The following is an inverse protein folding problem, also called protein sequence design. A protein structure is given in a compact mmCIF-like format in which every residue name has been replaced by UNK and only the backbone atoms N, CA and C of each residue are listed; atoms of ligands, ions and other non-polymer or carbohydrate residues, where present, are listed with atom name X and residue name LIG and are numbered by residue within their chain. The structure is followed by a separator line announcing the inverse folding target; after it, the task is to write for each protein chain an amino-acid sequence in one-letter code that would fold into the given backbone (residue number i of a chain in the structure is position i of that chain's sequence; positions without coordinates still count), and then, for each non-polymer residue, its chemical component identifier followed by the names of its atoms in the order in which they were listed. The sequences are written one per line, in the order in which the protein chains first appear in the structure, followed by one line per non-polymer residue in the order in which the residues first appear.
data_IF_132915415393
#
_entry.id   IF_132915415393
#
_cell.length_a   1.000
_cell.length_b   1.000
_cell.length_c   1.000
_cell.angle_alpha   90.00
_cell.angle_beta   90.00
_cell.angle_gamma   90.00
#
_symmetry.space_group_name_H-M   'P 1'
#
loop_
_entity.id
_entity.type
_entity.pdbx_description
1 polymer ?
#
# COMPACT_ATOMS: atom_id res chain seq x y z
N UNK A 1 5.18 24.58 49.66
CA UNK A 1 4.32 23.98 48.31
C UNK A 1 4.67 25.51 47.65
N UNK A 2 5.58 25.60 46.60
CA UNK A 2 6.05 26.62 45.78
C UNK A 2 4.57 26.98 45.07
N UNK A 3 4.18 27.70 45.01
CA UNK A 3 2.98 28.42 44.41
C UNK A 3 3.42 28.21 42.73
N UNK A 4 3.07 27.79 41.64
CA UNK A 4 3.21 28.07 40.27
C UNK A 4 3.22 29.74 39.57
N UNK A 5 4.30 30.09 39.61
CA UNK A 5 4.86 31.35 39.13
C UNK A 5 3.37 31.75 37.73
N UNK A 6 2.24 32.15 38.28
CA UNK A 6 1.45 32.63 37.37
C UNK A 6 1.85 33.53 36.16
N UNK A 7 2.81 33.97 35.99
CA UNK A 7 3.67 34.90 34.64
C UNK A 7 4.08 33.51 33.49
N UNK A 8 4.88 32.18 34.45
CA UNK A 8 4.75 31.49 33.67
C UNK A 8 3.85 30.71 33.18
N UNK A 9 2.71 30.53 33.54
CA UNK A 9 1.77 29.60 33.02
C UNK A 9 0.85 30.66 31.99
N UNK A 10 0.67 31.81 32.31
CA UNK A 10 0.56 32.30 31.76
C UNK A 10 1.29 32.62 29.52
N UNK A 11 2.67 32.49 30.20
CA UNK A 11 3.23 32.43 28.77
C UNK A 11 3.28 31.40 28.16
N UNK A 12 3.15 30.33 28.63
CA UNK A 12 3.00 28.64 27.95
C UNK A 12 2.16 28.63 27.76
N UNK A 13 0.87 28.93 28.13
CA UNK A 13 -1.03 29.31 27.51
C UNK A 13 -0.72 30.09 26.10
N UNK A 14 0.06 31.08 26.23
CA UNK A 14 0.27 31.83 25.12
C UNK A 14 1.11 31.32 23.98
N UNK A 15 2.16 30.47 24.29
CA UNK A 15 3.23 29.61 23.36
C UNK A 15 2.07 28.39 22.80
N UNK A 16 1.13 27.87 23.41
CA UNK A 16 0.43 26.75 23.03
C UNK A 16 -0.39 27.04 21.92
N UNK A 17 -0.98 28.60 22.76
CA UNK A 17 -2.02 29.23 21.61
C UNK A 17 -1.60 29.50 19.71
N UNK A 18 -0.15 30.23 20.56
CA UNK A 18 0.65 30.22 18.97
C UNK A 18 0.42 29.10 18.35
N UNK A 19 1.13 27.72 18.68
CA UNK A 19 1.66 26.28 18.29
C UNK A 19 0.19 25.86 17.58
N UNK A 20 -0.60 26.00 17.93
CA UNK A 20 -2.41 25.77 17.87
C UNK A 20 -3.03 26.53 16.44
N UNK A 21 -2.28 28.10 16.28
CA UNK A 21 -2.40 28.34 15.52
C UNK A 21 -1.98 28.38 13.98
N UNK A 22 -0.20 27.90 14.55
CA UNK A 22 0.22 27.56 13.49
C UNK A 22 -0.02 25.89 12.92
N UNK A 23 -0.87 25.49 13.58
CA UNK A 23 -0.61 24.18 13.49
C UNK A 23 -2.07 23.71 12.51
N UNK A 24 -3.09 24.91 12.57
CA UNK A 24 -4.48 25.16 11.97
C UNK A 24 -4.12 25.63 10.39
N UNK A 25 -3.35 26.47 10.48
CA UNK A 25 -2.82 27.34 9.07
C UNK A 25 -2.04 26.17 8.18
N UNK A 26 -1.40 25.24 8.89
CA UNK A 26 -0.96 24.41 8.00
C UNK A 26 -1.75 22.84 7.65
N UNK A 27 -3.08 22.60 8.35
CA UNK A 27 -3.99 22.07 8.18
C UNK A 27 -4.49 22.33 7.00
N UNK A 28 -4.93 23.68 7.24
CA UNK A 28 -5.60 24.44 5.89
C UNK A 28 -4.59 24.53 4.99
N UNK A 29 -3.57 24.51 4.79
CA UNK A 29 -2.68 24.64 3.55
C UNK A 29 -2.77 23.15 3.25
N UNK A 30 -2.32 21.99 3.72
CA UNK A 30 -2.56 20.49 3.59
C UNK A 30 -4.09 20.25 2.52
N UNK A 31 -5.03 20.52 3.74
CA UNK A 31 -6.58 20.88 2.90
C UNK A 31 -6.31 21.08 1.35
N UNK A 32 -6.19 22.52 1.08
CA UNK A 32 -6.30 23.08 -0.26
C UNK A 32 -4.93 22.16 -1.26
N UNK A 33 -3.92 21.60 -0.49
CA UNK A 33 -3.38 20.94 -1.62
C UNK A 33 -3.90 19.33 -1.81
N UNK A 34 -4.71 19.11 -0.94
CA UNK A 34 -5.28 17.79 -0.80
C UNK A 34 -6.77 17.60 -2.17
N UNK A 35 -7.33 18.89 -1.42
CA UNK A 35 -8.54 19.24 -2.28
C UNK A 35 -8.49 18.48 -3.73
N UNK A 36 -7.76 19.46 -4.79
CA UNK A 36 -7.43 18.58 -6.21
C UNK A 36 -7.13 17.49 -6.34
N UNK A 37 -6.17 16.85 -5.66
CA UNK A 37 -5.98 15.20 -5.52
C UNK A 37 -7.04 14.56 -5.16
N UNK A 38 -8.09 14.73 -4.62
CA UNK A 38 -9.28 13.94 -4.38
C UNK A 38 -10.12 14.09 -5.35
N UNK A 39 -10.20 15.38 -5.90
CA UNK A 39 -11.16 15.44 -6.96
C UNK A 39 -11.07 14.49 -7.87
N UNK A 40 -9.72 14.63 -8.45
CA UNK A 40 -9.11 13.39 -9.54
C UNK A 40 -9.50 12.39 -9.08
N UNK A 41 -9.00 12.09 -7.95
CA UNK A 41 -9.44 10.81 -7.94
C UNK A 41 -10.83 10.35 -7.69
N UNK A 42 -11.73 11.01 -7.58
CA UNK A 42 -13.32 11.45 -7.45
C UNK A 42 -13.56 11.08 -9.13
N UNK A 43 -12.92 11.89 -9.90
CA UNK A 43 -13.15 11.26 -11.49
C UNK A 43 -12.87 10.09 -12.15
N UNK A 44 -11.57 9.97 -11.26
CA UNK A 44 -11.17 8.38 -12.10
C UNK A 44 -12.18 6.80 -11.78
N UNK A 45 -12.60 7.52 -10.44
CA UNK A 45 -13.73 6.21 -9.74
C UNK A 45 -14.70 6.33 -10.63
N UNK A 46 -15.42 7.90 -11.43
CA UNK A 46 -16.52 8.32 -11.88
C UNK A 46 -15.90 7.14 -13.31
N UNK A 47 -15.06 7.36 -14.03
CA UNK A 47 -14.55 6.75 -15.25
C UNK A 47 -14.48 5.21 -15.43
N UNK A 48 -13.85 4.94 -14.34
CA UNK A 48 -13.59 3.38 -13.65
C UNK A 48 -14.86 2.92 -13.94
N UNK A 49 -16.24 2.99 -13.17
CA UNK A 49 -17.73 2.72 -13.40
C UNK A 49 -17.88 2.63 -14.61
N UNK A 50 -18.22 4.09 -15.23
CA UNK A 50 -18.67 4.26 -16.41
C UNK A 50 -17.83 2.85 -17.46
N UNK A 51 -16.47 3.15 -17.51
CA UNK A 51 -15.96 1.83 -18.00
C UNK A 51 -16.38 0.33 -18.05
N UNK A 52 -16.31 0.48 -16.64
CA UNK A 52 -16.93 -1.15 -15.81
C UNK A 52 -18.50 -1.26 -16.40
N UNK A 53 -19.69 -0.45 -16.45
CA UNK A 53 -20.90 -0.56 -16.78
C UNK A 53 -20.89 -0.72 -18.19
N UNK A 54 -19.89 -0.26 -19.57
CA UNK A 54 -19.98 -0.43 -20.72
C UNK A 54 -19.03 -1.64 -20.94
N UNK A 55 -18.27 -1.89 -20.54
CA UNK A 55 -17.52 -3.59 -20.37
C UNK A 55 -18.62 -4.34 -20.17
N UNK A 56 -19.61 -4.39 -19.20
CA UNK A 56 -20.31 -5.20 -19.00
C UNK A 56 -21.62 -5.44 -19.75
N UNK A 57 -22.07 -4.12 -20.43
CA UNK A 57 -22.88 -4.16 -21.84
C UNK A 57 -22.34 -5.19 -23.19
N UNK A 58 -20.75 -5.16 -23.25
CA UNK A 58 -20.18 -5.38 -24.32
C UNK A 58 -20.07 -6.96 -23.83
N UNK A 59 -19.82 -7.19 -22.59
CA UNK A 59 -19.84 -8.70 -22.10
C UNK A 59 -20.88 -9.95 -23.03
N UNK A 60 -22.07 -8.90 -21.84
CA UNK A 60 -23.58 -9.77 -22.42
C UNK A 60 -23.70 -9.74 -23.66
N UNK A 61 -22.87 -8.76 -25.00
CA UNK A 61 -23.14 -9.12 -26.46
C UNK A 61 -21.87 -9.90 -26.79
N UNK A 62 -20.81 -10.32 -26.31
CA UNK A 62 -19.59 -11.26 -26.38
C UNK A 62 -19.07 -11.62 -25.34
N UNK A 63 -19.61 -12.40 -25.16
CA UNK A 63 -18.85 -13.70 -23.72
C UNK A 63 -17.22 -13.42 -23.61
N UNK A 64 -16.32 -13.47 -22.81
CA UNK A 64 -14.76 -13.80 -22.21
C UNK A 64 -13.80 -12.21 -22.93
N UNK A 65 -14.73 -11.51 -23.51
CA UNK A 65 -14.13 -10.70 -24.09
C UNK A 65 -13.17 -9.44 -22.86
N UNK A 66 -14.20 -8.70 -21.73
CA UNK A 66 -13.67 -8.19 -20.80
C UNK A 66 -12.72 -9.10 -20.21
N UNK A 67 -12.95 -10.80 -19.49
CA UNK A 67 -12.03 -11.23 -19.23
C UNK A 67 -10.20 -11.06 -20.01
N UNK A 68 -10.21 -10.98 -21.32
CA UNK A 68 -9.26 -10.70 -22.10
C UNK A 68 -8.70 -9.38 -22.43
N UNK A 69 -9.59 -8.16 -22.22
CA UNK A 69 -8.75 -6.80 -21.98
C UNK A 69 -8.49 -6.35 -21.08
N UNK A 70 -9.54 -6.70 -19.85
CA UNK A 70 -8.74 -6.82 -17.98
C UNK A 70 -7.71 -7.22 -18.44
N UNK A 71 -7.06 -8.59 -18.92
CA UNK A 71 -5.88 -9.53 -18.40
C UNK A 71 -4.91 -8.02 -19.38
N UNK A 72 -5.28 -8.25 -20.61
CA UNK A 72 -4.24 -7.41 -21.65
C UNK A 72 -4.28 -5.96 -21.30
N UNK A 73 -5.14 -4.71 -20.67
CA UNK A 73 -5.20 -3.78 -20.74
C UNK A 73 -4.60 -3.19 -19.08
N UNK A 74 -4.75 -3.75 -17.75
CA UNK A 74 -4.77 -3.99 -16.61
C UNK A 74 -3.56 -4.53 -15.71
N UNK A 75 -2.53 -4.80 -15.88
CA UNK A 75 -2.15 -5.53 -15.01
C UNK A 75 -1.54 -4.84 -13.87
N UNK A 76 -1.98 -4.21 -13.53
CA UNK A 76 -1.83 -3.51 -11.90
C UNK A 76 -2.98 -3.79 -11.06
N UNK A 77 -4.19 -4.63 -11.76
CA UNK A 77 -5.49 -5.32 -11.45
C UNK A 77 -5.43 -6.60 -10.36
N UNK A 78 -5.31 -6.68 -8.79
CA UNK A 78 -5.34 -8.07 -8.60
C UNK A 78 -6.84 -9.17 -9.31
N UNK A 79 -6.27 -10.47 -9.31
CA UNK A 79 -7.28 -11.22 -9.79
C UNK A 79 -8.24 -11.39 -8.17
N UNK A 80 -9.47 -11.66 -8.49
CA UNK A 80 -10.10 -12.09 -7.30
C UNK A 80 -9.75 -12.94 -5.98
N UNK A 81 -8.87 -14.39 -6.43
CA UNK A 81 -8.19 -14.87 -5.90
C UNK A 81 -7.04 -14.04 -5.43
N UNK A 82 -6.63 -13.37 -5.61
CA UNK A 82 -5.05 -12.36 -4.89
C UNK A 82 -5.31 -11.74 -3.74
N UNK A 83 -6.95 -11.06 -3.85
CA UNK A 83 -7.41 -10.41 -3.13
C UNK A 83 -6.87 -10.21 -1.34
N UNK A 84 -7.06 -11.35 -1.43
CA UNK A 84 -6.79 -11.87 0.38
C UNK A 84 -5.15 -11.52 0.44
N UNK A 85 -5.04 -12.28 0.13
CA UNK A 85 -3.04 -12.77 -0.13
C UNK A 85 -2.45 -11.44 0.00
N UNK A 86 -2.77 -10.44 -1.27
CA UNK A 86 -2.49 -8.99 -1.35
C UNK A 86 -2.98 -7.73 -0.08
N UNK A 87 -3.49 -8.34 0.38
CA UNK A 87 -3.90 -7.33 1.53
C UNK A 87 -3.45 -7.49 3.32
N UNK A 88 -2.94 -8.74 3.21
CA UNK A 88 -2.07 -10.08 3.82
C UNK A 88 -0.81 -9.19 3.61
N UNK A 89 -0.24 -9.00 2.79
CA UNK A 89 1.05 -8.39 2.25
C UNK A 89 1.21 -6.67 2.76
N UNK A 90 0.19 -6.33 2.58
CA UNK A 90 -0.03 -4.70 2.81
C UNK A 90 -0.26 -4.65 4.22
N UNK A 91 -0.82 -5.48 5.06
CA UNK A 91 -1.01 -5.49 6.24
C UNK A 91 0.27 -5.59 7.30
N UNK A 92 1.20 -6.17 6.42
CA UNK A 92 2.51 -6.97 7.18
C UNK A 92 3.15 -5.68 7.69
N UNK A 93 3.89 -5.71 8.85
CA UNK A 93 4.91 -4.81 9.30
C UNK A 93 5.91 -5.38 8.82
N UNK A 94 6.35 -6.46 8.26
CA UNK A 94 7.46 -7.08 7.27
C UNK A 94 7.43 -6.37 6.26
N UNK A 95 6.28 -5.47 5.68
CA UNK A 95 6.62 -4.99 4.41
C UNK A 95 6.26 -3.36 4.09
N UNK A 96 7.23 -3.02 3.66
CA UNK A 96 7.50 -1.54 3.44
C UNK A 96 7.54 -1.31 2.13
N UNK A 97 6.23 -0.40 1.63
CA UNK A 97 5.92 -0.25 0.26
C UNK A 97 6.81 0.80 -0.21
N UNK A 98 7.34 1.85 0.57
CA UNK A 98 8.46 3.21 -0.06
C UNK A 98 9.47 2.95 -0.08
N UNK A 99 10.14 2.24 0.76
CA UNK A 99 11.25 1.13 1.12
C UNK A 99 11.57 0.26 -0.68
N UNK A 100 10.66 -0.41 -0.39
CA UNK A 100 10.04 -1.44 -1.42
C UNK A 100 10.52 -0.38 -2.81
N UNK A 101 10.09 0.74 -3.70
CA UNK A 101 10.35 1.66 -4.40
C UNK A 101 11.09 1.93 -4.91
N UNK A 102 12.02 2.42 -3.52
CA UNK A 102 13.65 2.57 -3.71
C UNK A 102 14.34 2.01 -4.19
N UNK A 103 14.10 0.61 -2.82
CA UNK A 103 15.24 -0.28 -3.86
C UNK A 103 14.45 -1.14 -5.38
N UNK A 104 13.19 -1.08 -5.71
CA UNK A 104 12.98 -1.79 -6.96
C UNK A 104 12.15 -0.41 -7.92
N UNK A 105 13.18 0.72 -8.12
CA UNK A 105 12.36 1.60 -8.98
C UNK A 105 12.03 0.89 -10.54
N UNK A 106 12.10 -0.14 -11.09
CA UNK A 106 11.70 -0.86 -12.29
C UNK A 106 10.21 -1.17 -11.97
N UNK A 107 9.65 -1.38 -10.64
CA UNK A 107 8.22 -1.34 -10.46
C UNK A 107 7.55 -0.47 -10.86
N UNK A 108 7.57 0.70 -10.96
CA UNK A 108 7.12 2.13 -11.27
C UNK A 108 6.62 1.63 -12.74
N UNK A 109 7.56 1.19 -13.39
CA UNK A 109 7.17 1.08 -14.85
C UNK A 109 6.16 0.21 -15.20
N UNK A 110 5.93 -1.08 -13.83
CA UNK A 110 5.01 -2.18 -14.29
C UNK A 110 3.74 -1.74 -13.96
N UNK A 111 3.25 -1.05 -13.67
CA UNK A 111 1.96 -0.24 -12.89
C UNK A 111 1.32 -1.15 -12.73
N UNK A 112 2.03 -1.73 -11.61
CA UNK A 112 1.27 -2.46 -10.14
C UNK A 112 1.82 -1.90 -8.86
N UNK A 113 1.07 -1.80 -8.25
CA UNK A 113 1.64 -1.43 -6.66
C UNK A 113 2.46 -2.43 -6.23
N UNK A 114 3.06 -2.05 -5.30
CA UNK A 114 4.77 -2.79 -4.58
C UNK A 114 3.88 -4.10 -3.99
N UNK A 115 2.80 -4.59 -3.20
CA UNK A 115 2.79 -5.20 -2.66
C UNK A 115 1.98 -6.32 -3.87
N UNK A 116 1.53 -6.09 -4.98
CA UNK A 116 0.90 -7.16 -5.69
C UNK A 116 1.95 -7.40 -6.71
N UNK A 117 3.01 -6.50 -6.80
CA UNK A 117 4.67 -6.68 -7.42
C UNK A 117 5.29 -8.28 -6.40
N UNK A 118 5.50 -7.67 -5.79
CA UNK A 118 5.86 -8.55 -4.54
C UNK A 118 5.07 -10.06 -4.58
N UNK A 119 3.67 -9.98 -4.52
CA UNK A 119 3.13 -11.25 -4.31
C UNK A 119 2.95 -11.97 -6.16
N UNK A 120 2.98 -11.35 -7.10
CA UNK A 120 3.21 -11.77 -8.32
C UNK A 120 4.59 -12.52 -8.52
N UNK A 121 5.71 -11.30 -8.24
CA UNK A 121 7.01 -11.31 -8.70
C UNK A 121 8.61 -11.68 -7.41
N UNK A 122 7.75 -11.62 -6.33
CA UNK A 122 9.01 -10.80 -5.42
C UNK A 122 9.91 -12.09 -4.98
N UNK A 123 9.28 -13.18 -5.55
CA UNK A 123 9.99 -14.78 -5.00
C UNK A 123 10.90 -15.43 -6.67
N UNK A 124 9.95 -15.05 -7.08
CA UNK A 124 11.02 -15.37 -8.91
C UNK A 124 12.18 -14.17 -8.66
N UNK A 125 12.27 -13.27 -8.40
CA UNK A 125 13.13 -12.06 -8.84
C UNK A 125 13.75 -11.90 -7.17
N UNK A 126 14.03 -12.68 -6.69
CA UNK A 126 14.41 -12.68 -4.88
C UNK A 126 14.60 -11.30 -4.52
N UNK A 127 13.37 -10.79 -4.75
CA UNK A 127 12.75 -9.19 -3.76
C UNK A 127 12.42 -9.48 -2.46
N UNK A 128 13.28 -8.58 -1.51
CA UNK A 128 12.70 -8.22 0.05
C UNK A 128 11.37 -7.25 -0.26
N UNK A 129 10.42 -8.26 0.70
CA UNK A 129 9.28 -7.40 1.15
C UNK A 129 9.69 -5.70 1.86
N UNK A 130 10.91 -5.78 2.42
CA UNK A 130 10.90 -4.65 3.41
C UNK A 130 12.71 -4.62 3.87
N UNK A 131 12.79 -4.00 4.73
CA UNK A 131 14.76 -4.04 5.57
C UNK A 131 14.56 -5.39 6.85
N UNK A 132 13.42 -5.61 7.16
CA UNK A 132 13.16 -6.39 8.35
C UNK A 132 12.60 -7.97 7.68
N UNK A 133 13.06 -8.13 6.54
CA UNK A 133 12.80 -9.62 6.10
C UNK A 133 13.24 -9.95 5.09
N UNK A 134 14.16 -10.61 5.14
CA UNK A 134 15.39 -11.48 3.86
C UNK A 134 14.60 -12.82 3.23
N UNK A 135 13.78 -12.21 2.58
CA UNK A 135 13.13 -13.63 1.66
C UNK A 135 14.20 -14.38 1.12
N UNK A 136 15.15 -14.12 0.73
CA UNK A 136 16.40 -15.29 -0.08
C UNK A 136 17.05 -15.75 0.78
N UNK A 137 17.24 -15.54 2.26
CA UNK A 137 17.54 -16.45 3.64
C UNK A 137 16.50 -17.52 4.01
N UNK A 138 15.02 -16.59 3.96
CA UNK A 138 14.11 -17.31 4.15
C UNK A 138 13.55 -18.84 3.58
N UNK A 139 13.96 -18.35 1.73
CA UNK A 139 13.66 -19.43 1.21
C UNK A 139 15.01 -20.66 1.04
N UNK A 140 15.73 -20.20 1.13
CA UNK A 140 17.03 -21.03 1.54
C UNK A 140 16.85 -22.07 2.85
N UNK A 141 16.57 -21.33 3.96
CA UNK A 141 16.10 -22.19 5.19
C UNK A 141 14.85 -23.10 5.02
N UNK A 142 14.04 -22.68 4.07
CA UNK A 142 12.90 -23.52 4.09
C UNK A 142 12.76 -24.12 2.71
N UNK A 143 13.55 -25.35 2.60
CA UNK A 143 13.65 -25.99 1.05
C UNK A 143 12.07 -27.11 0.26
N UNK A 144 11.30 -27.08 1.57
CA UNK A 144 10.38 -27.69 1.40
C UNK A 144 9.25 -26.95 1.05
N UNK A 145 9.53 -24.84 0.89
CA UNK A 145 8.45 -24.01 0.20
C UNK A 145 8.31 -24.36 -1.10
N UNK A 146 7.37 -24.53 -1.74
CA UNK A 146 6.74 -25.08 -2.67
C UNK A 146 7.75 -23.52 -4.00
N UNK A 147 7.45 -23.79 -4.80
CA UNK A 147 8.35 -22.55 -5.88
C UNK A 147 7.49 -21.51 -6.31
N UNK A 148 6.34 -21.75 -5.99
CA UNK A 148 5.14 -20.86 -6.68
C UNK A 148 5.01 -19.56 -5.13
N UNK A 149 5.18 -20.21 -3.76
CA UNK A 149 4.56 -19.88 -2.46
C UNK A 149 5.34 -18.50 -2.09
N UNK A 150 4.51 -17.61 -1.84
CA UNK A 150 5.28 -16.39 -1.31
C UNK A 150 5.75 -16.80 0.03
N UNK A 151 7.11 -16.26 0.42
CA UNK A 151 8.05 -16.49 1.65
C UNK A 151 7.54 -15.42 2.72
N UNK A 152 6.67 -14.34 2.20
CA UNK A 152 6.36 -13.93 3.79
C UNK A 152 4.87 -14.28 4.06
N UNK A 153 3.97 -14.64 3.05
CA UNK A 153 2.69 -15.26 3.41
C UNK A 153 2.59 -16.76 3.79
N UNK A 154 4.12 -17.45 3.52
CA UNK A 154 4.30 -18.42 4.41
C UNK A 154 4.88 -18.17 5.60
N UNK A 155 5.78 -17.45 5.88
CA UNK A 155 6.12 -16.70 7.18
C UNK A 155 5.11 -16.13 8.33
N UNK A 156 4.16 -15.73 7.90
CA UNK A 156 2.70 -15.43 8.37
C UNK A 156 2.11 -16.26 8.50
N UNK A 157 1.61 -17.48 7.93
CA UNK A 157 1.02 -18.72 8.27
C UNK A 157 1.63 -19.51 8.77
N UNK A 158 2.82 -19.43 8.98
CA UNK A 158 3.69 -20.77 9.67
C UNK A 158 4.27 -20.15 11.22
N UNK A 159 3.71 -19.28 12.28
CA UNK A 159 4.13 -18.26 13.47
C UNK A 159 3.52 -19.32 14.09
N UNK A 160 4.62 -20.22 15.25
CA UNK A 160 4.54 -19.86 16.62
C UNK A 160 5.64 -19.11 16.76
N UNK A 161 6.02 -17.87 17.72
CA UNK A 161 6.43 -16.74 17.57
C UNK A 161 7.86 -16.30 17.53
N UNK A 162 8.37 -15.68 16.68
CA UNK A 162 9.92 -15.27 16.74
C UNK A 162 9.34 -13.83 16.86
N UNK A 163 9.80 -13.01 18.00
CA UNK A 163 10.81 -11.58 17.99
C UNK A 163 12.22 -12.65 18.60
N UNK A 164 13.22 -12.41 18.28
CA UNK A 164 14.59 -12.47 18.53
C UNK A 164 15.12 -10.80 18.72
#
# INVERSE_FOLDING_TARGET
MAEPDASRLEESLRQCRLELAALRLEQETWSERLAPLEHAAGQLRELATALDEHLTAVERATPGLRGWVKRRLLPGTPAPAEVDDLARIRSSPLFDGAWYLEQYPDVVRSGMSPALHYLRHGRSQRKHPGPSFDAVSYVRDHPELPAHANPLLHYQAGVPGVAQ
#
